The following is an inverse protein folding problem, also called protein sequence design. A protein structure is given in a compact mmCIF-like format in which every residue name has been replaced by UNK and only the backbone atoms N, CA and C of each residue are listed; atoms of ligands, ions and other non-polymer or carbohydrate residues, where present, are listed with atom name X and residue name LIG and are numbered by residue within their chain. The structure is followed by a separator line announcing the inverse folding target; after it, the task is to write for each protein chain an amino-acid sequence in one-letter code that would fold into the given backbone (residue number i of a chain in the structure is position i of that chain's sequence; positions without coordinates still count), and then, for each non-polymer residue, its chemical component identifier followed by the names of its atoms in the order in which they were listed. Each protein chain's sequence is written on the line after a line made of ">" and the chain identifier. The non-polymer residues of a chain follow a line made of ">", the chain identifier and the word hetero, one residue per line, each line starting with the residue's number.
data_IF_934526681517
#
_entry.id   IF_934526681517
#
_cell.length_a   1.000
_cell.length_b   1.000
_cell.length_c   1.000
_cell.angle_alpha   90.00
_cell.angle_beta   90.00
_cell.angle_gamma   90.00
#
_symmetry.space_group_name_H-M   'P 1'
#
loop_
_entity.id
_entity.type
_entity.pdbx_description
1 polymer ?
#
# COMPACT_ATOMS: atom_id res chain seq x y z
N UNK A 1 19.04 -27.28 7.85
CA UNK A 1 17.76 -26.28 8.64
C UNK A 1 17.65 -24.82 7.96
N UNK A 2 16.47 -25.26 7.58
CA UNK A 2 16.10 -24.34 6.50
C UNK A 2 15.39 -22.92 7.21
N UNK A 3 16.06 -22.24 7.37
CA UNK A 3 15.43 -20.69 7.71
C UNK A 3 13.95 -20.72 6.73
N UNK A 4 12.92 -20.88 7.58
CA UNK A 4 11.78 -19.93 6.89
C UNK A 4 12.13 -18.81 6.55
N UNK A 5 11.72 -17.96 5.64
CA UNK A 5 11.83 -16.71 5.44
C UNK A 5 10.66 -16.36 6.47
N UNK A 6 11.18 -14.76 7.09
CA UNK A 6 10.53 -14.06 8.10
C UNK A 6 9.02 -13.57 7.50
N UNK A 7 8.36 -14.30 8.48
CA UNK A 7 7.16 -13.67 7.67
C UNK A 7 6.45 -12.24 7.53
N UNK A 8 6.61 -11.46 6.60
CA UNK A 8 6.58 -9.64 6.85
C UNK A 8 5.54 -9.37 8.05
N UNK A 9 4.83 -10.29 8.58
CA UNK A 9 4.00 -9.96 9.56
C UNK A 9 4.94 -9.37 10.99
N UNK A 10 5.88 -10.93 11.01
CA UNK A 10 6.57 -10.70 12.71
C UNK A 10 7.19 -9.33 12.57
N UNK A 11 7.66 -8.63 11.99
CA UNK A 11 8.54 -7.39 11.67
C UNK A 11 7.33 -6.05 12.36
N UNK A 12 6.55 -5.93 12.00
CA UNK A 12 5.03 -4.93 12.25
C UNK A 12 4.93 -4.46 13.38
N UNK A 13 5.54 -3.05 13.20
CA UNK A 13 5.50 -2.38 14.73
C UNK A 13 5.51 -0.80 14.28
N UNK A 14 4.28 -0.30 15.14
CA UNK A 14 4.53 1.09 14.92
C UNK A 14 4.58 1.62 16.44
N UNK A 15 4.89 2.90 16.19
CA UNK A 15 5.13 3.70 17.61
C UNK A 15 6.85 4.31 18.27
N UNK A 16 7.37 3.13 17.79
CA UNK A 16 9.09 2.94 18.36
C UNK A 16 9.88 4.12 18.10
N UNK A 17 10.15 4.40 16.42
CA UNK A 17 10.66 5.61 16.15
C UNK A 17 10.27 5.42 14.54
N UNK A 18 10.44 6.88 13.69
CA UNK A 18 10.05 7.07 12.87
C UNK A 18 10.21 5.82 11.70
N UNK A 19 11.51 5.41 11.37
CA UNK A 19 12.33 4.85 10.24
C UNK A 19 11.46 3.40 10.68
N UNK A 20 11.11 2.91 12.12
CA UNK A 20 10.41 1.63 12.45
C UNK A 20 9.01 1.44 11.63
N UNK A 21 8.45 2.89 12.11
CA UNK A 21 6.73 3.07 11.48
C UNK A 21 6.75 2.99 9.51
N UNK A 22 7.98 3.53 9.27
CA UNK A 22 8.12 3.38 7.66
C UNK A 22 8.15 2.23 6.96
N UNK A 23 9.52 1.02 7.87
CA UNK A 23 9.12 0.19 7.45
C UNK A 23 8.10 -0.56 7.41
N UNK A 24 7.57 -0.54 8.65
CA UNK A 24 6.49 -1.18 9.50
C UNK A 24 4.83 -1.38 7.96
N UNK A 25 4.99 0.31 7.61
CA UNK A 25 4.12 0.72 6.85
C UNK A 25 4.07 0.26 5.18
N UNK A 26 5.49 -0.14 4.97
CA UNK A 26 5.48 -0.56 3.80
C UNK A 26 5.22 -2.25 3.83
N UNK A 27 5.56 -2.79 4.60
CA UNK A 27 5.32 -4.32 5.53
C UNK A 27 3.64 -4.50 5.57
N UNK A 28 3.28 -3.61 6.46
CA UNK A 28 1.63 -3.59 6.08
C UNK A 28 1.13 -3.56 4.40
N UNK A 29 1.57 -2.53 3.92
CA UNK A 29 0.96 -2.33 2.54
C UNK A 29 1.15 -3.80 1.47
N UNK A 30 2.49 -4.10 1.47
CA UNK A 30 2.71 -5.47 1.01
C UNK A 30 1.73 -6.41 1.40
N UNK A 31 1.12 -6.41 2.71
CA UNK A 31 0.03 -7.66 2.83
C UNK A 31 -1.54 -7.22 2.62
N UNK A 32 -1.19 -6.04 2.80
CA UNK A 32 -2.57 -6.10 2.24
C UNK A 32 -2.94 -5.94 0.62
N UNK A 33 -1.90 -5.30 -0.39
CA UNK A 33 -2.12 -6.06 -1.55
C UNK A 33 -1.94 -7.44 -2.03
N UNK A 34 -1.94 -8.33 -1.01
CA UNK A 34 -1.84 -9.96 -1.69
C UNK A 34 -2.99 -10.21 -2.02
N UNK A 35 -3.02 -10.96 -3.50
CA UNK A 35 -4.32 -11.88 -3.88
C UNK A 35 -5.12 -12.39 -2.92
N UNK A 36 -4.97 -13.45 -2.44
CA UNK A 36 -5.41 -14.31 -1.36
C UNK A 36 -6.69 -12.91 -0.52
N UNK A 37 -5.63 -12.29 0.34
CA UNK A 37 -6.18 -11.32 0.89
C UNK A 37 -7.32 -10.18 0.57
N UNK A 38 -6.77 -9.57 -0.68
CA UNK A 38 -7.98 -9.06 -1.33
C UNK A 38 -9.14 -9.62 -2.09
N UNK A 39 -8.85 -10.67 -2.33
CA UNK A 39 -9.81 -11.23 -2.79
C UNK A 39 -11.30 -11.87 -1.68
N UNK A 40 -11.04 -12.17 -0.25
CA UNK A 40 -11.59 -12.24 0.69
C UNK A 40 -11.92 -10.87 1.40
N UNK A 41 -11.62 -9.95 1.20
CA UNK A 41 -11.98 -8.63 1.84
C UNK A 41 -12.44 -7.68 0.90
N UNK A 42 -12.62 -7.80 -0.37
CA UNK A 42 -13.17 -6.53 -1.12
C UNK A 42 -14.33 -6.75 -1.29
N UNK A 43 -15.09 -8.31 -1.53
CA UNK A 43 -16.31 -8.74 -1.72
C UNK A 43 -16.95 -8.10 -0.45
N UNK A 44 -16.30 -7.97 0.65
CA UNK A 44 -17.30 -7.54 1.99
C UNK A 44 -17.15 -6.34 2.54
N UNK A 45 -16.27 -5.14 1.71
CA UNK A 45 -16.71 -3.81 1.94
C UNK A 45 -17.94 -3.34 1.30
N UNK A 46 -18.11 -2.33 2.48
CA UNK A 46 -19.27 -1.38 1.67
C UNK A 46 -19.33 -0.20 0.56
N UNK A 47 -19.91 0.35 -0.01
CA UNK A 47 -19.73 1.03 -1.10
C UNK A 47 -19.03 2.31 -0.65
N UNK A 48 -19.33 2.88 0.94
CA UNK A 48 -19.05 3.94 1.44
C UNK A 48 -17.60 3.08 1.91
N UNK A 49 -17.10 2.00 2.70
CA UNK A 49 -15.33 1.50 3.10
C UNK A 49 -14.96 2.01 1.45
N UNK A 50 -15.55 1.68 0.44
CA UNK A 50 -14.32 1.59 -0.93
C UNK A 50 -14.19 2.86 -1.26
N UNK A 51 -15.22 3.67 -1.30
CA UNK A 51 -14.90 5.38 -1.47
C UNK A 51 -14.43 6.02 -0.57
N UNK A 52 -14.13 5.40 0.83
CA UNK A 52 -13.21 6.14 1.85
C UNK A 52 -11.66 5.82 1.58
N UNK A 53 -11.21 4.41 1.36
CA UNK A 53 -10.13 3.82 1.62
C UNK A 53 -9.70 4.69 0.03
N UNK A 54 -10.00 4.21 -1.24
CA UNK A 54 -9.55 5.36 -2.62
C UNK A 54 -9.41 6.68 -2.09
N UNK A 55 -10.54 7.22 -1.35
CA UNK A 55 -10.49 9.01 -1.12
C UNK A 55 -8.82 8.85 -0.21
N UNK A 56 -8.78 8.14 0.76
CA UNK A 56 -7.54 8.45 1.31
C UNK A 56 -6.47 8.01 0.81
N UNK A 57 -6.66 7.64 -0.25
CA UNK A 57 -5.28 6.75 -0.75
C UNK A 57 -4.93 7.70 -1.60
N UNK A 58 -5.72 8.23 -2.76
CA UNK A 58 -5.87 9.41 -3.72
C UNK A 58 -5.07 10.51 -3.03
N UNK A 59 -5.76 10.64 -1.73
CA UNK A 59 -4.98 12.01 -1.03
C UNK A 59 -3.50 11.89 -0.67
N UNK A 60 -3.49 10.97 0.17
CA UNK A 60 -1.61 10.75 0.03
C UNK A 60 -0.93 10.97 -1.37
N UNK A 61 -1.66 10.07 -2.61
CA UNK A 61 -0.35 10.04 -3.16
C UNK A 61 -0.62 11.08 -3.74
N UNK A 62 -1.53 12.71 -3.78
CA UNK A 62 -1.83 13.86 -4.65
C UNK A 62 -0.84 14.95 -3.65
N UNK A 63 -0.58 14.26 -2.16
CA UNK A 63 -0.43 15.22 -1.49
C UNK A 63 1.41 15.17 -1.74
N UNK A 64 1.99 13.85 -2.26
CA UNK A 64 3.67 13.84 -1.96
C UNK A 64 3.85 13.15 -3.22
N UNK A 65 3.20 12.81 -4.26
CA UNK A 65 3.48 12.60 -5.69
C UNK A 65 3.05 13.86 -6.76
N UNK A 66 4.40 14.28 -7.34
CA UNK A 66 4.01 14.70 -8.50
C UNK A 66 2.94 13.86 -9.86
N UNK A 67 2.59 14.94 -10.56
CA UNK A 67 1.74 14.09 -11.76
C UNK A 67 2.38 12.91 -12.47
N UNK A 68 3.69 13.61 -12.87
CA UNK A 68 4.90 12.25 -13.57
C UNK A 68 5.15 10.95 -12.76
N UNK A 69 5.09 11.43 -11.06
CA UNK A 69 5.68 9.97 -10.31
C UNK A 69 3.98 9.74 -10.29
N UNK A 70 3.24 9.53 -10.29
CA UNK A 70 1.96 9.41 -10.15
C UNK A 70 1.34 8.76 -11.51
N UNK A 71 1.79 9.12 -13.00
CA UNK A 71 1.76 8.20 -13.68
C UNK A 71 2.85 7.10 -13.96
N UNK A 72 3.84 7.38 -13.43
CA UNK A 72 5.01 6.50 -14.09
C UNK A 72 5.45 5.43 -12.85
N UNK A 73 4.47 5.77 -11.70
CA UNK A 73 4.75 4.79 -10.41
C UNK A 73 3.47 3.67 -10.32
N UNK A 74 2.19 4.83 -9.69
CA UNK A 74 0.98 3.93 -9.81
C UNK A 74 0.53 3.41 -10.59
N UNK A 75 -0.04 4.04 -12.00
CA UNK A 75 -0.25 4.25 -13.76
C UNK A 75 0.26 2.56 -14.14
N UNK A 76 1.86 3.02 -14.01
CA UNK A 76 2.77 2.41 -14.57
C UNK A 76 2.57 2.64 -16.32
N UNK A 77 2.26 4.16 -16.20
CA UNK A 77 2.10 4.41 -17.62
C UNK A 77 3.19 5.55 -18.23
N UNK A 78 4.34 5.38 -18.70
CA UNK A 78 5.38 5.92 -19.19
C UNK A 78 4.90 7.72 -19.52
N UNK A 79 5.10 8.36 -19.28
CA UNK A 79 5.09 9.89 -19.24
C UNK A 79 4.17 10.38 -20.95
N UNK A 80 3.31 10.12 -20.79
CA UNK A 80 2.26 10.70 -22.29
C UNK A 80 3.03 12.13 -22.40
N UNK A 81 3.95 12.49 -23.15
CA UNK A 81 4.09 13.13 -24.00
C UNK A 81 3.70 13.16 -24.81
N UNK A 82 2.74 14.02 -24.90
CA UNK A 82 1.77 14.59 -26.13
C UNK A 82 2.62 15.95 -26.68
#
# INVERSE_FOLDING_TARGET
>A
MSSEPNSPSDDIMFGLNRETDERSLAAFLRLFSRPPFTDVLIPRLSDDEIQGLVHLLTAVMHNHLSEQEYHELFLAEPGHHH
#
